data_IF_620107971029
#
_entry.id   IF_620107971029
#
_cell.length_a   1.000
_cell.length_b   1.000
_cell.length_c   1.000
_cell.angle_alpha   90.00
_cell.angle_beta   90.00
_cell.angle_gamma   90.00
#
_symmetry.space_group_name_H-M   'P 1'
#
loop_
_entity.id
_entity.type
_entity.pdbx_description
1 polymer ?
#
# COMPACT_ATOMS: atom_id res chain seq x y z
N UNK A 1 -17.06 -10.42 16.00
CA UNK A 1 -16.57 -9.14 16.42
C UNK A 1 -17.21 -7.92 17.44
N UNK A 2 -16.03 -7.32 17.86
CA UNK A 2 -16.43 -6.31 18.78
C UNK A 2 -16.73 -5.15 18.58
N UNK A 3 -16.87 -3.69 19.24
CA UNK A 3 -17.78 -3.04 18.95
C UNK A 3 -16.92 -2.32 18.35
N UNK A 4 -15.85 -2.34 18.39
CA UNK A 4 -14.18 -1.25 17.74
C UNK A 4 -14.66 -1.73 16.27
N UNK A 5 -14.38 -2.97 15.97
CA UNK A 5 -14.15 -3.68 14.93
C UNK A 5 -15.66 -3.14 14.06
N UNK A 6 -17.10 -3.19 14.67
CA UNK A 6 -18.06 -2.88 13.60
C UNK A 6 -17.68 -1.20 13.53
N UNK A 7 -17.15 -0.63 14.49
CA UNK A 7 -17.49 1.03 14.07
C UNK A 7 -16.33 1.00 13.21
N UNK A 8 -15.30 0.23 13.06
CA UNK A 8 -14.35 0.48 11.81
C UNK A 8 -15.19 -0.04 10.48
N UNK A 9 -15.70 -0.76 10.53
CA UNK A 9 -16.19 -1.27 9.42
C UNK A 9 -17.39 -0.38 8.69
N UNK A 10 -18.33 -0.19 9.69
CA UNK A 10 -18.87 1.32 9.15
C UNK A 10 -18.31 2.18 8.98
N UNK A 11 -17.89 2.56 9.37
CA UNK A 11 -17.02 3.47 9.18
C UNK A 11 -16.30 3.44 7.52
N UNK A 12 -15.36 2.33 7.70
CA UNK A 12 -15.00 1.99 5.94
C UNK A 12 -16.03 1.98 5.06
N UNK A 13 -17.35 1.25 5.35
CA UNK A 13 -18.02 0.95 4.10
C UNK A 13 -18.98 2.36 3.64
N UNK A 14 -18.87 3.28 4.85
CA UNK A 14 -19.35 4.59 4.42
C UNK A 14 -18.18 5.72 4.20
N UNK A 15 -16.92 5.22 3.41
CA UNK A 15 -15.93 5.84 3.19
C UNK A 15 -15.56 4.91 2.12
N UNK A 16 -16.22 4.26 0.99
CA UNK A 16 -15.99 3.28 0.12
C UNK A 16 -14.94 4.06 -0.90
N UNK A 17 -14.29 4.84 -1.30
CA UNK A 17 -13.48 5.28 -2.32
C UNK A 17 -11.93 5.06 -1.12
N UNK A 18 -11.88 5.19 0.35
CA UNK A 18 -10.78 5.07 0.81
C UNK A 18 -10.75 3.54 0.95
N UNK A 19 -12.01 3.02 1.43
CA UNK A 19 -11.86 1.88 1.29
C UNK A 19 -11.63 0.98 0.48
N UNK A 20 -11.77 1.38 -1.16
CA UNK A 20 -11.19 0.18 -2.00
C UNK A 20 -10.07 1.00 -2.27
N UNK A 21 -9.46 1.78 -2.29
CA UNK A 21 -8.17 2.43 -2.39
C UNK A 21 -7.08 1.82 -1.07
N UNK A 22 -7.52 1.11 0.02
CA UNK A 22 -7.11 0.61 1.09
C UNK A 22 -6.57 -0.74 0.67
N UNK A 23 -8.09 -1.46 -0.08
CA UNK A 23 -8.04 -2.71 -0.24
C UNK A 23 -7.19 -3.18 -1.33
N UNK A 24 -7.57 -2.35 -2.16
CA UNK A 24 -6.53 -2.34 -3.65
C UNK A 24 -4.68 -2.45 -3.51
N UNK A 25 -4.49 -1.53 -2.75
CA UNK A 25 -3.05 -1.57 -2.23
C UNK A 25 -2.77 -2.47 -1.53
N UNK A 26 -3.02 -2.98 -0.71
CA UNK A 26 -3.09 -4.03 -0.01
C UNK A 26 -2.90 -5.30 -1.08
N UNK A 27 -4.00 -5.68 -1.78
CA UNK A 27 -3.99 -6.95 -2.53
C UNK A 27 -3.37 -6.98 -3.35
N UNK A 28 -2.58 -5.55 -4.15
CA UNK A 28 -1.70 -5.67 -4.92
C UNK A 28 -0.30 -6.01 -4.24
N UNK A 29 0.29 -5.69 -3.00
CA UNK A 29 1.30 -5.65 -2.83
C UNK A 29 1.20 -7.31 -1.84
N UNK A 30 -0.02 -8.11 -1.62
CA UNK A 30 -0.13 -9.31 -1.55
C UNK A 30 -0.05 -10.19 -2.30
N UNK A 31 -0.50 -10.02 -3.68
CA UNK A 31 -0.25 -10.73 -4.91
C UNK A 31 1.38 -10.39 -4.91
N UNK A 32 1.71 -9.48 -5.23
CA UNK A 32 3.39 -9.05 -5.31
C UNK A 32 4.38 -9.85 -4.62
N UNK A 33 3.94 -9.81 -3.34
CA UNK A 33 4.73 -10.65 -1.99
C UNK A 33 4.61 -11.94 -2.49
N UNK A 34 3.61 -13.10 -2.97
CA UNK A 34 3.23 -14.02 -3.45
C UNK A 34 4.69 -14.18 -4.80
N UNK A 35 4.02 -13.40 -5.16
CA UNK A 35 4.61 -13.83 -6.90
C UNK A 35 6.70 -13.24 -6.60
N UNK A 36 6.55 -12.57 -5.52
CA UNK A 36 8.08 -12.43 -4.65
C UNK A 36 8.84 -13.64 -3.89
N UNK A 37 7.89 -14.10 -3.02
CA UNK A 37 7.93 -15.70 -2.85
C UNK A 37 8.34 -16.67 -3.46
N UNK A 38 7.64 -17.14 -4.90
CA UNK A 38 7.92 -17.72 -5.50
C UNK A 38 9.15 -18.22 -6.22
N UNK A 39 9.35 -16.41 -6.40
CA UNK A 39 10.72 -16.55 -7.09
C UNK A 39 12.32 -16.34 -6.08
N UNK A 40 11.38 -16.93 -4.72
CA UNK A 40 13.03 -17.36 -3.59
C UNK A 40 13.17 -16.09 -2.77
N UNK A 41 12.69 -15.15 -3.36
CA UNK A 41 12.43 -13.58 -2.39
C UNK A 41 11.66 -13.69 -0.79
N UNK A 42 11.72 -13.81 0.18
CA UNK A 42 10.87 -13.87 1.16
C UNK A 42 10.36 -12.56 1.80
N UNK A 43 11.40 -11.60 1.71
CA UNK A 43 11.07 -10.45 2.17
C UNK A 43 9.53 -9.53 1.76
N UNK A 44 9.17 -9.14 0.69
CA UNK A 44 7.99 -8.52 0.40
C UNK A 44 7.07 -9.58 0.77
N UNK A 45 6.86 -10.85 0.95
CA UNK A 45 5.45 -11.41 1.19
C UNK A 45 5.82 -11.41 2.83
N UNK A 46 7.09 -11.32 4.03
CA UNK A 46 6.79 -11.17 5.29
C UNK A 46 6.69 -9.73 5.24
N UNK A 47 6.62 -8.60 4.99
CA UNK A 47 6.30 -7.57 5.36
C UNK A 47 4.81 -7.17 4.91
N UNK A 48 4.26 -7.74 4.10
CA UNK A 48 2.52 -7.87 3.66
C UNK A 48 2.28 -8.12 4.45
N UNK A 49 2.39 -9.61 5.07
CA UNK A 49 1.84 -10.35 5.91
C UNK A 49 1.89 -9.81 7.21
N UNK A 50 3.16 -8.81 7.96
CA UNK A 50 3.30 -8.40 8.89
C UNK A 50 1.70 -7.22 9.21
N UNK A 51 1.95 -6.37 7.83
CA UNK A 51 0.66 -4.96 7.62
C UNK A 51 -0.75 -6.07 8.18
N UNK A 52 -1.01 -6.90 7.36
CA UNK A 52 -2.34 -7.25 7.20
C UNK A 52 -2.62 -7.77 8.77
N UNK A 53 -1.51 -8.98 9.58
CA UNK A 53 -1.41 -9.06 10.40
C UNK A 53 -1.97 -7.87 11.73
N UNK A 54 -1.39 -6.81 11.25
CA UNK A 54 -1.30 -5.77 12.33
C UNK A 54 -2.30 -4.80 12.03
N UNK A 55 -3.29 -5.26 10.96
CA UNK A 55 -4.88 -4.47 10.46
C UNK A 55 -6.02 -4.83 11.45
N UNK A 56 -5.48 -5.99 11.13
CA UNK A 56 -6.59 -7.54 12.20
C UNK A 56 -6.10 -7.45 13.74
N UNK A 57 -5.26 -7.13 13.97
CA UNK A 57 -4.68 -7.13 15.58
C UNK A 57 -5.34 -5.56 15.68
N UNK A 58 -4.90 -4.73 15.27
CA UNK A 58 -5.39 -3.19 16.29
C UNK A 58 -6.65 -2.54 15.68
N UNK A 59 -6.95 -3.30 14.93
CA UNK A 59 -8.95 -3.64 14.45
C UNK A 59 -9.84 -3.77 15.81
N UNK A 60 -9.17 -4.85 16.71
CA UNK A 60 -9.49 -5.35 17.94
C UNK A 60 -9.03 -4.63 18.89
N UNK A 61 -8.19 -3.67 19.08
CA UNK A 61 -7.82 -2.78 20.07
C UNK A 61 -8.51 -1.38 20.57
N UNK A 62 -8.46 -0.45 19.06
CA UNK A 62 -8.92 0.93 19.21
C UNK A 62 -9.00 1.38 17.59
N UNK A 63 -9.86 2.40 17.56
CA UNK A 63 -9.64 2.79 16.02
C UNK A 63 -8.54 4.07 15.80
N UNK A 64 -7.57 4.06 17.24
CA UNK A 64 -6.29 4.46 17.06
C UNK A 64 -5.51 3.98 16.33
N UNK A 65 -5.56 2.76 17.30
CA UNK A 65 -4.38 1.72 16.77
C UNK A 65 -4.31 1.31 14.92
N UNK A 66 -5.64 1.50 14.72
CA UNK A 66 -6.07 0.83 13.48
C UNK A 66 -5.18 2.06 12.64
N UNK A 67 -6.01 3.46 12.99
CA UNK A 67 -5.39 4.47 12.29
C UNK A 67 -4.10 4.78 12.09
N UNK A 68 -3.68 4.37 12.97
CA UNK A 68 -2.15 4.36 13.32
C UNK A 68 -0.98 3.29 12.08
N UNK A 69 -1.39 2.11 12.15
CA UNK A 69 -1.48 0.99 11.15
C UNK A 69 -1.46 1.63 9.64
N UNK A 70 -2.87 2.39 9.78
CA UNK A 70 -2.90 2.99 8.23
C UNK A 70 -2.38 3.58 7.80
N UNK A 71 -1.71 4.55 8.83
CA UNK A 71 -0.54 5.83 8.27
C UNK A 71 0.88 5.26 7.69
N UNK A 72 1.18 4.17 9.41
CA UNK A 72 2.43 3.22 8.80
C UNK A 72 2.22 2.56 7.24
N UNK A 73 1.31 2.22 6.62
CA UNK A 73 1.12 1.59 5.50
C UNK A 73 0.58 2.73 4.31
N UNK A 74 0.69 3.70 4.20
CA UNK A 74 0.31 4.95 3.61
C UNK A 74 1.92 5.24 3.41
N UNK A 75 2.38 5.78 4.52
CA UNK A 75 3.62 5.70 4.60
C UNK A 75 4.71 5.01 3.55
N UNK A 76 4.74 3.83 4.02
CA UNK A 76 5.50 2.19 2.98
C UNK A 76 4.95 2.66 1.75
N UNK A 77 3.73 2.70 0.79
CA UNK A 77 3.44 2.83 -0.53
C UNK A 77 3.80 4.27 -0.94
N UNK A 78 4.02 5.53 -0.04
CA UNK A 78 4.35 6.86 -0.82
C UNK A 78 5.93 6.82 -0.67
N UNK A 79 6.31 6.01 0.30
CA UNK A 79 8.20 5.05 -0.35
C UNK A 79 8.67 4.88 -1.24
N UNK A 80 7.77 3.63 -1.64
CA UNK A 80 7.51 2.61 -2.47
C UNK A 80 7.57 2.95 -3.96
N UNK A 81 6.19 3.81 -3.57
CA UNK A 81 5.58 4.74 -5.08
C UNK A 81 7.29 5.84 -5.38
N UNK A 82 7.62 6.67 -4.36
CA UNK A 82 8.37 7.61 -4.94
C UNK A 82 9.66 7.07 -5.80
N UNK A 83 9.99 6.02 -5.33
CA UNK A 83 11.70 5.20 -5.14
C UNK A 83 11.57 4.45 -6.97
N UNK A 84 10.22 4.10 -6.81
CA UNK A 84 9.96 3.75 -7.85
C UNK A 84 9.87 4.69 -9.03
N UNK A 85 9.21 5.63 -9.19
CA UNK A 85 9.42 7.01 -9.93
C UNK A 85 10.91 7.10 -9.89
N UNK A 86 11.53 7.34 -8.73
CA UNK A 86 12.99 7.82 -9.38
C UNK A 86 13.61 7.23 -9.98
N UNK A 87 13.81 5.68 -9.84
CA UNK A 87 14.36 4.73 -10.67
C UNK A 87 13.47 4.74 -12.29
N UNK A 88 12.76 5.27 -12.56
CA UNK A 88 11.92 5.19 -13.54
C UNK A 88 12.58 6.46 -14.88
N UNK A 89 12.68 7.61 -14.05
CA UNK A 89 13.16 8.45 -14.44
C UNK A 89 14.75 8.28 -14.50
N UNK A 90 15.51 7.48 -13.91
CA UNK A 90 16.99 7.06 -14.00
C UNK A 90 17.07 6.08 -15.16
N UNK A 91 15.65 5.16 -15.31
CA UNK A 91 16.17 4.50 -16.59
C UNK A 91 15.75 5.14 -17.98
N UNK A 92 14.76 5.69 -17.87
CA UNK A 92 14.53 6.67 -19.00
C UNK A 92 15.45 7.70 -20.05
N UNK A 93 16.52 8.33 -18.46
CA UNK A 93 17.01 9.60 -19.21
C UNK A 93 18.78 9.09 -18.70
N UNK A 94 19.49 8.01 -18.26
CA UNK A 94 20.47 8.02 -17.91
C UNK A 94 20.82 6.93 -18.40
N UNK A 95 20.66 5.33 -17.96
CA UNK A 95 21.22 4.37 -19.07
C UNK A 95 20.01 3.32 -18.82
N UNK A 96 19.24 2.92 -19.35
CA UNK A 96 18.00 1.37 -19.56
C UNK A 96 18.94 0.35 -18.71
N UNK A 97 18.31 0.13 -17.69
CA UNK A 97 18.29 -1.44 -17.02
C UNK A 97 18.58 -2.10 -18.03
N UNK A 98 19.50 -3.31 -18.33
CA UNK A 98 19.43 -4.56 -19.58
C UNK A 98 18.65 -5.27 -18.92
N UNK A 99 18.11 -5.56 -17.89
CA UNK A 99 17.39 -6.92 -17.55
C UNK A 99 16.14 -6.30 -17.84
N UNK A 100 15.43 -7.11 -19.00
CA UNK A 100 13.93 -6.95 -19.69
C UNK A 100 12.94 -7.33 -18.34
N UNK A 101 13.20 -8.06 -17.54
CA UNK A 101 12.05 -7.80 -16.01
C UNK A 101 11.95 -6.17 -15.55
N UNK A 102 13.21 -6.27 -15.29
CA UNK A 102 13.22 -4.03 -14.39
C UNK A 102 12.62 -3.62 -15.73
N UNK A 103 13.22 -3.27 -16.79
CA UNK A 103 12.90 -2.29 -17.67
C UNK A 103 11.06 -2.20 -17.86
N UNK A 104 10.78 -3.31 -17.83
CA UNK A 104 9.10 -3.93 -17.99
C UNK A 104 8.43 -3.03 -16.77
N UNK A 105 9.32 -3.42 -15.55
CA UNK A 105 8.64 -2.25 -14.55
C UNK A 105 8.78 -0.62 -14.12
N UNK A 106 9.72 -0.21 -15.24
CA UNK A 106 10.19 1.27 -15.07
C UNK A 106 9.96 1.76 -16.35
N UNK A 107 9.50 0.79 -17.16
CA UNK A 107 8.37 1.74 -18.29
C UNK A 107 7.60 2.87 -18.52
N UNK A 108 6.33 3.03 -19.23
CA UNK A 108 5.42 3.98 -19.24
C UNK A 108 4.63 3.36 -18.10
N UNK A 109 4.24 1.87 -18.40
CA UNK A 109 3.05 1.47 -17.64
C UNK A 109 3.55 1.37 -15.82
N UNK A 110 4.75 1.06 -15.86
CA UNK A 110 4.99 1.19 -14.37
C UNK A 110 5.38 2.44 -13.78
N UNK A 111 5.44 3.21 -14.34
CA UNK A 111 5.47 4.65 -14.33
C UNK A 111 3.82 5.27 -13.95
N UNK A 112 2.52 4.73 -14.53
CA UNK A 112 1.31 5.10 -14.55
C UNK A 112 0.67 5.04 -13.19
N UNK A 113 1.27 3.41 -13.11
CA UNK A 113 0.76 2.66 -12.22
C UNK A 113 1.56 2.96 -10.30
N UNK A 114 2.99 3.34 -10.66
CA UNK A 114 3.52 4.40 -9.94
C UNK A 114 2.39 5.32 -9.45
N UNK A 115 2.59 6.22 -10.02
CA UNK A 115 1.51 7.81 -9.80
C UNK A 115 -0.04 6.91 -9.13
N UNK A 116 -0.39 6.22 -9.63
CA UNK A 116 -1.90 5.76 -9.07
C UNK A 116 -1.80 5.38 -7.57
N UNK A 117 -0.76 4.62 -7.47
CA UNK A 117 -0.19 4.42 -5.90
C UNK A 117 0.25 5.52 -5.05
N UNK A 118 1.05 6.38 -5.58
CA UNK A 118 1.32 7.87 -5.12
C UNK A 118 0.21 8.74 -4.62
N UNK A 119 -0.76 8.90 -5.29
CA UNK A 119 -1.94 9.43 -4.85
C UNK A 119 -2.86 8.88 -4.25
N UNK A 120 -2.76 8.06 -4.80
CA UNK A 120 -3.94 6.74 -3.77
C UNK A 120 -3.48 6.67 -1.92
N UNK A 121 -1.94 6.64 -1.89
CA UNK A 121 -1.04 6.65 -0.58
C UNK A 121 -1.46 8.10 0.11
N UNK A 122 -1.12 9.10 -0.48
CA UNK A 122 -1.51 10.89 -0.08
C UNK A 122 -2.96 10.81 0.52
N UNK A 123 -3.87 10.31 -0.41
CA UNK A 123 -5.04 9.99 -0.15
C UNK A 123 -5.71 9.50 1.37
N UNK A 124 -4.95 8.31 1.43
CA UNK A 124 -4.94 7.17 2.50
C UNK A 124 -4.45 8.24 3.96
N UNK A 125 -3.43 8.44 3.71
CA UNK A 125 -2.65 9.13 4.36
C UNK A 125 -3.33 10.62 4.58
N UNK A 126 -3.67 11.30 3.87
CA UNK A 126 -4.42 12.66 4.09
C UNK A 126 -5.76 12.65 4.99
N UNK A 127 -6.76 11.67 4.40
CA UNK A 127 -8.03 11.11 4.70
C UNK A 127 -8.11 10.45 6.51
N UNK A 128 -7.16 10.25 6.75
CA UNK A 128 -6.75 8.62 7.85
C UNK A 128 -7.74 9.36 9.34
N UNK A 129 -6.72 10.72 9.28
CA UNK A 129 -7.17 10.97 10.32
C UNK A 129 -8.80 12.19 10.59
N UNK A 130 -9.43 12.14 9.57
CA UNK A 130 -10.47 12.86 9.46
C UNK A 130 -11.60 11.53 9.52
N UNK A 131 -11.53 10.58 8.69
CA UNK A 131 -11.83 9.47 8.95
C UNK A 131 -12.30 8.59 10.13
N UNK A 132 -10.97 8.16 10.63
CA UNK A 132 -10.96 8.04 12.00
C UNK A 132 -10.52 8.95 13.56
N UNK A 133 -11.96 9.69 13.39
CA UNK A 133 -11.47 10.77 14.50
C UNK A 133 -12.44 10.53 15.25
N UNK A 134 -12.32 9.29 16.13
CA UNK A 134 -12.60 9.16 17.36
C UNK A 134 -11.98 8.20 18.52
#
# INVERSE_FOLDING_TARGET
MNEVQQHIVKTLKRNTIFSVILILSLAYFFYKGIWYLLLGSYVPFILIALILSLLVWSSRKSAKAFRIVIATWSILVLLWSTVRLLLSLTHQFIKPVPEGHVAGQVGVLGTIHSLLFLLGAIYLWKYRKRIFQY
#
